data_IF_589964324099
#
_entry.id   IF_589964324099
#
_cell.length_a   1.000
_cell.length_b   1.000
_cell.length_c   1.000
_cell.angle_alpha   90.00
_cell.angle_beta   90.00
_cell.angle_gamma   90.00
#
_symmetry.space_group_name_H-M   'P 1'
#
loop_
_entity.id
_entity.type
_entity.pdbx_description
1 polymer ?
#
# COMPACT_ATOMS: atom_id res chain seq x y z
N UNK A 1 44.76 -39.71 2.23
CA UNK A 1 44.04 -38.42 2.62
C UNK A 1 43.25 -37.45 2.18
N UNK A 2 42.00 -37.37 2.30
CA UNK A 2 41.36 -36.78 1.35
C UNK A 2 40.66 -35.43 2.03
N UNK A 3 41.12 -34.25 2.22
CA UNK A 3 40.54 -33.34 2.70
C UNK A 3 39.28 -32.32 1.84
N UNK A 4 38.51 -33.09 2.42
CA UNK A 4 37.11 -31.79 1.26
C UNK A 4 36.77 -30.80 2.37
N UNK A 5 37.17 -29.86 1.47
CA UNK A 5 36.84 -28.24 2.35
C UNK A 5 35.80 -27.98 1.72
N UNK A 6 34.42 -28.10 2.07
CA UNK A 6 33.24 -28.14 1.89
C UNK A 6 33.32 -26.36 2.22
N UNK A 7 33.37 -25.82 1.27
CA UNK A 7 32.98 -23.82 1.09
C UNK A 7 31.39 -23.92 1.19
N UNK A 8 30.62 -23.48 2.40
CA UNK A 8 29.67 -23.54 2.49
C UNK A 8 29.38 -21.72 1.95
N UNK A 9 28.86 -21.31 1.25
CA UNK A 9 28.61 -20.58 0.65
C UNK A 9 27.29 -20.09 1.05
N UNK A 10 27.08 -18.83 1.89
CA UNK A 10 26.20 -18.32 2.80
C UNK A 10 25.34 -17.58 1.97
N UNK A 11 24.69 -17.95 0.70
CA UNK A 11 24.09 -16.75 0.14
C UNK A 11 23.31 -15.38 1.31
N UNK A 12 24.32 -14.69 1.56
CA UNK A 12 22.79 -13.65 1.82
C UNK A 12 22.26 -12.71 1.10
N UNK A 13 21.06 -13.35 0.90
CA UNK A 13 20.45 -12.68 -0.24
C UNK A 13 20.03 -11.41 0.18
N UNK A 14 20.91 -10.06 0.01
CA UNK A 14 20.39 -8.77 0.53
C UNK A 14 19.03 -8.63 -0.67
N UNK A 15 18.47 -8.26 -0.01
CA UNK A 15 17.07 -7.71 -0.56
C UNK A 15 17.52 -6.66 -1.10
N UNK A 16 17.85 -6.60 -2.25
CA UNK A 16 18.13 -4.77 -2.92
C UNK A 16 16.82 -4.34 -2.89
N UNK A 17 16.95 -2.92 -2.17
CA UNK A 17 16.09 -2.19 -2.31
C UNK A 17 16.03 -1.02 -3.25
N UNK A 18 15.20 -1.00 -3.73
CA UNK A 18 15.19 0.17 -5.16
C UNK A 18 15.09 1.25 -4.82
N UNK A 19 15.54 2.25 -6.17
CA UNK A 19 14.78 3.99 -5.47
C UNK A 19 13.78 4.08 -5.44
N UNK A 20 13.22 4.66 -4.40
CA UNK A 20 11.71 4.95 -3.99
C UNK A 20 11.03 3.75 -2.99
N UNK A 21 11.52 3.13 -2.78
CA UNK A 21 11.25 1.06 -2.09
C UNK A 21 11.79 2.04 -0.33
N UNK A 22 11.00 1.00 0.26
CA UNK A 22 11.02 0.77 1.70
C UNK A 22 10.74 -0.92 1.86
N UNK A 23 11.95 -0.96 3.40
CA UNK A 23 11.38 -2.25 3.80
C UNK A 23 11.32 -2.48 5.27
N UNK A 24 11.04 -2.96 5.95
CA UNK A 24 10.81 -2.81 7.75
C UNK A 24 11.88 -3.68 8.57
N UNK A 25 12.21 -3.10 9.23
CA UNK A 25 13.38 -3.98 9.96
C UNK A 25 12.15 -4.38 11.54
N UNK A 26 11.98 -5.58 11.31
CA UNK A 26 10.43 -6.02 12.42
C UNK A 26 11.54 -6.44 13.37
N UNK A 27 12.84 -6.47 13.78
CA UNK A 27 13.04 -6.68 15.51
C UNK A 27 12.92 -4.85 16.01
N UNK A 28 12.82 -4.30 15.28
CA UNK A 28 12.43 -2.73 16.07
C UNK A 28 11.02 -2.55 16.78
N UNK A 29 9.93 -3.21 16.04
CA UNK A 29 9.26 -3.20 16.22
C UNK A 29 8.96 -2.89 18.05
N UNK A 30 8.19 -1.50 18.66
CA UNK A 30 7.80 -0.93 19.67
C UNK A 30 6.17 -0.48 19.74
N UNK A 31 5.48 -1.45 20.79
CA UNK A 31 4.36 -1.34 21.13
C UNK A 31 4.08 0.47 21.72
N UNK A 32 3.14 1.34 21.16
CA UNK A 32 2.89 2.33 22.66
C UNK A 32 1.36 2.51 22.69
N UNK A 33 1.90 2.64 24.26
CA UNK A 33 0.88 2.53 25.28
C UNK A 33 0.02 0.99 24.99
N UNK A 34 0.09 -0.03 25.06
CA UNK A 34 -0.78 -1.66 24.78
C UNK A 34 -1.75 -2.04 25.73
N UNK A 35 -2.78 -2.10 25.39
CA UNK A 35 -3.45 -2.41 26.56
C UNK A 35 -4.28 -3.34 25.84
N UNK A 36 -3.95 -4.41 25.83
CA UNK A 36 -4.16 -6.10 25.14
C UNK A 36 -5.23 -7.00 26.11
N UNK A 37 -5.36 -6.01 27.00
CA UNK A 37 -6.97 -6.45 27.71
C UNK A 37 -8.10 -6.32 27.56
N UNK A 38 -7.95 -5.23 26.41
CA UNK A 38 -9.35 -4.24 25.96
C UNK A 38 -10.32 -5.56 24.93
N UNK A 39 -11.51 -5.82 25.34
CA UNK A 39 -12.16 -6.30 24.51
C UNK A 39 -12.31 -5.88 22.94
N UNK A 40 -12.69 -6.80 22.36
CA UNK A 40 -12.60 -6.43 20.36
C UNK A 40 -13.91 -6.10 20.42
N UNK A 41 -13.95 -4.89 19.51
CA UNK A 41 -12.91 -4.40 19.13
C UNK A 41 -11.87 -3.08 19.22
N UNK A 42 -10.35 -3.48 19.07
CA UNK A 42 -9.84 -2.71 19.57
C UNK A 42 -8.31 -2.20 18.83
N UNK A 43 -8.40 -0.63 19.29
CA UNK A 43 -7.19 0.06 18.63
C UNK A 43 -5.88 -0.36 19.30
N UNK A 44 -4.80 -0.68 18.76
CA UNK A 44 -3.12 -0.80 18.83
C UNK A 44 -2.39 0.20 18.24
N UNK A 45 -1.46 0.85 19.37
CA UNK A 45 -0.43 1.55 18.16
C UNK A 45 0.64 1.39 18.15
N UNK A 46 1.47 1.10 17.55
CA UNK A 46 2.95 0.52 17.62
C UNK A 46 4.12 1.25 16.71
N UNK A 47 4.92 1.56 16.78
CA UNK A 47 6.37 1.99 15.76
C UNK A 47 7.18 0.87 15.23
N UNK A 48 7.77 1.18 14.23
CA UNK A 48 8.71 0.68 13.28
C UNK A 48 10.04 0.94 12.44
N UNK A 49 10.96 0.53 12.48
CA UNK A 49 12.03 1.40 11.70
C UNK A 49 11.46 0.72 10.21
N UNK A 50 12.12 1.54 9.37
CA UNK A 50 11.86 1.14 7.91
C UNK A 50 13.06 2.19 7.42
N UNK A 51 14.04 0.61 6.36
CA UNK A 51 15.27 1.34 5.59
C UNK A 51 14.33 1.94 3.71
N UNK A 52 14.61 3.14 3.98
CA UNK A 52 13.92 3.83 2.67
C UNK A 52 15.22 4.18 1.55
N UNK A 53 14.98 3.93 0.46
CA UNK A 53 16.01 4.18 -1.00
C UNK A 53 15.37 5.44 -1.55
N UNK A 54 16.25 6.68 -0.87
CA UNK A 54 16.35 7.40 -2.05
C UNK A 54 17.95 7.89 -2.73
N UNK A 55 18.58 9.17 -2.77
CA UNK A 55 19.71 8.99 -3.04
C UNK A 55 20.90 8.01 -1.78
N UNK A 56 20.43 7.81 -0.91
CA UNK A 56 20.75 7.48 -0.42
C UNK A 56 20.19 6.47 0.45
N UNK A 57 20.01 5.12 1.69
CA UNK A 57 19.62 4.61 2.60
C UNK A 57 19.13 5.44 3.83
N UNK A 58 18.37 5.50 3.86
CA UNK A 58 17.59 6.29 5.01
C UNK A 58 17.00 5.29 6.01
N UNK A 59 16.98 5.85 7.43
CA UNK A 59 16.23 4.68 8.50
C UNK A 59 15.08 5.31 8.86
N UNK A 60 13.79 5.62 8.95
CA UNK A 60 12.96 5.99 9.37
C UNK A 60 12.10 5.36 10.11
N UNK A 61 11.23 6.05 11.26
CA UNK A 61 10.82 5.76 12.36
C UNK A 61 9.08 6.20 12.34
N UNK A 62 8.24 5.02 11.82
CA UNK A 62 7.09 5.55 11.46
C UNK A 62 5.96 4.47 12.07
N UNK A 63 4.78 5.28 12.41
CA UNK A 63 3.85 4.80 14.01
C UNK A 63 2.91 4.16 13.02
N UNK A 64 2.44 2.86 13.18
CA UNK A 64 0.85 2.14 12.81
C UNK A 64 -0.21 2.14 13.66
N UNK A 65 -1.18 2.89 13.19
CA UNK A 65 -2.43 2.74 14.47
C UNK A 65 -3.54 1.51 13.51
N UNK A 66 -3.56 0.76 14.06
CA UNK A 66 -4.79 -0.75 13.88
C UNK A 66 -5.74 -1.28 14.52
N UNK A 67 -6.86 -0.69 13.46
CA UNK A 67 -8.37 -1.48 14.33
C UNK A 67 -8.50 -2.86 14.26
N UNK A 68 -8.23 -3.67 15.51
CA UNK A 68 -8.32 -5.09 15.23
C UNK A 68 -9.61 -5.63 15.69
N UNK A 69 -10.72 -6.55 15.19
CA UNK A 69 -11.73 -7.37 15.25
C UNK A 69 -11.98 -8.20 15.83
N UNK A 70 -10.48 -9.51 16.03
CA UNK A 70 -10.29 -10.62 16.89
C UNK A 70 -9.20 -10.98 16.73
N UNK A 71 -8.76 -12.08 17.62
CA UNK A 71 -7.52 -12.51 17.35
C UNK A 71 -6.85 -13.01 16.10
N UNK A 72 -7.43 -13.18 15.20
CA UNK A 72 -6.79 -13.71 14.00
C UNK A 72 -6.17 -12.34 13.29
N UNK A 73 -6.89 -11.48 13.56
CA UNK A 73 -6.47 -10.19 13.17
C UNK A 73 -5.71 -9.50 13.85
N UNK A 74 -5.25 -9.60 14.99
CA UNK A 74 -4.32 -9.24 16.10
C UNK A 74 -3.15 -9.73 15.45
N UNK A 75 -3.18 -11.24 15.08
CA UNK A 75 -2.01 -11.56 15.03
C UNK A 75 -1.86 -11.61 13.73
N UNK A 76 -2.21 -11.25 12.15
CA UNK A 76 -2.05 -10.95 11.19
C UNK A 76 -1.60 -9.73 10.73
N UNK A 77 -2.40 -8.68 11.66
CA UNK A 77 -2.52 -6.83 10.90
C UNK A 77 -1.42 -6.39 12.31
N UNK A 78 -1.20 -6.78 13.64
CA UNK A 78 -0.03 -6.10 14.23
C UNK A 78 1.31 -6.54 13.56
N UNK A 79 1.69 -6.23 12.48
CA UNK A 79 3.24 -6.33 11.97
C UNK A 79 3.92 -5.12 11.58
N UNK A 80 4.77 -4.96 11.16
CA UNK A 80 5.21 -3.67 10.30
C UNK A 80 4.99 -3.87 8.87
N UNK A 81 4.41 -2.94 8.16
CA UNK A 81 4.28 -2.62 6.49
C UNK A 81 5.16 -3.69 6.00
N UNK A 82 4.87 -4.40 5.08
CA UNK A 82 5.89 -5.10 4.21
C UNK A 82 6.13 -6.92 4.91
N UNK A 83 5.89 -6.76 6.26
CA UNK A 83 6.13 -8.29 7.30
C UNK A 83 4.96 -8.51 6.50
N UNK A 84 5.88 -9.96 5.61
CA UNK A 84 4.18 -11.05 5.76
C UNK A 84 4.83 -12.25 6.99
N UNK A 85 3.29 -12.44 7.32
CA UNK A 85 2.80 -13.67 8.08
C UNK A 85 2.42 -14.72 7.77
N UNK A 86 2.96 -16.19 8.01
CA UNK A 86 2.25 -17.20 7.55
C UNK A 86 1.38 -18.16 9.11
N UNK A 87 0.41 -18.38 8.54
CA UNK A 87 -0.11 -19.65 10.14
C UNK A 87 0.74 -21.29 9.86
N UNK A 88 1.51 -21.22 10.71
CA UNK A 88 2.25 -22.73 11.35
C UNK A 88 1.45 -23.05 12.28
N UNK A 89 1.95 -24.47 12.39
CA UNK A 89 0.90 -25.31 13.69
C UNK A 89 0.80 -24.86 15.12
N UNK A 90 2.12 -23.69 15.06
CA UNK A 90 2.15 -23.17 16.41
C UNK A 90 1.34 -22.00 16.76
N UNK A 91 1.05 -21.06 15.49
CA UNK A 91 0.31 -19.70 15.60
C UNK A 91 0.55 -19.43 14.11
N UNK A 92 1.04 -17.87 14.53
CA UNK A 92 1.45 -16.82 13.29
C UNK A 92 3.10 -17.07 13.43
N UNK A 93 3.52 -16.81 12.28
CA UNK A 93 5.30 -17.06 12.40
C UNK A 93 5.14 -15.77 11.50
N UNK A 94 6.55 -15.18 11.35
CA UNK A 94 6.99 -14.17 10.01
C UNK A 94 7.96 -15.01 9.19
N UNK A 95 7.20 -14.83 7.93
CA UNK A 95 7.96 -15.84 6.68
C UNK A 95 8.97 -14.89 5.92
N UNK A 96 8.25 -13.75 5.60
CA UNK A 96 9.19 -13.17 4.90
C UNK A 96 8.83 -11.64 5.37
N UNK A 97 9.78 -10.30 4.59
CA UNK A 97 9.87 -8.74 4.83
C UNK A 97 10.11 -8.37 3.10
N UNK A 98 8.64 -8.11 2.33
CA UNK A 98 8.81 -7.73 1.21
C UNK A 98 8.75 -5.76 1.25
N UNK A 99 9.53 -5.40 0.07
CA UNK A 99 10.04 -4.37 0.13
C UNK A 99 8.41 -3.35 -0.81
N UNK A 100 8.60 -2.25 -0.31
CA UNK A 100 7.05 -1.75 -0.81
C UNK A 100 7.18 -0.29 -0.89
N UNK A 101 6.90 0.03 -2.36
CA UNK A 101 6.57 1.17 -2.98
C UNK A 101 6.62 2.27 -1.75
N UNK A 102 7.24 3.95 -1.62
CA UNK A 102 7.09 4.56 -0.65
C UNK A 102 6.08 5.23 -0.38
N UNK A 103 5.31 5.63 -1.58
CA UNK A 103 3.62 6.32 -1.57
C UNK A 103 2.20 5.34 -1.39
N UNK A 104 2.51 4.17 -1.38
CA UNK A 104 1.68 2.69 -1.38
C UNK A 104 1.29 2.95 0.45
N UNK A 105 2.16 3.15 0.86
CA UNK A 105 1.96 2.76 2.34
C UNK A 105 1.13 4.15 2.84
N UNK A 106 0.32 3.73 4.36
CA UNK A 106 -0.40 4.82 5.11
C UNK A 106 0.08 5.57 5.84
N UNK A 107 1.64 5.00 5.94
CA UNK A 107 2.11 5.49 7.43
C UNK A 107 2.88 7.35 6.49
N UNK A 108 1.72 8.03 7.56
CA UNK A 108 2.75 9.44 7.13
C UNK A 108 3.94 9.94 7.00
N UNK A 109 4.71 9.45 8.06
CA UNK A 109 6.07 9.51 8.11
C UNK A 109 7.22 9.16 7.08
N UNK A 110 6.64 8.02 6.46
CA UNK A 110 7.41 7.50 5.14
C UNK A 110 7.02 8.29 4.15
N UNK A 111 5.75 8.58 3.60
CA UNK A 111 5.06 9.58 2.65
C UNK A 111 5.47 11.10 2.74
N UNK A 112 5.86 11.07 3.83
CA UNK A 112 6.45 12.58 3.85
C UNK A 112 7.74 12.91 3.73
N UNK A 113 8.60 11.88 4.32
CA UNK A 113 10.06 11.47 3.83
C UNK A 113 10.13 11.52 2.00
N UNK A 114 9.18 10.70 1.32
CA UNK A 114 8.93 10.77 -0.07
C UNK A 114 9.30 12.08 -0.65
N UNK A 115 8.17 12.24 -0.29
CA UNK A 115 8.16 14.00 -1.02
C UNK A 115 8.97 15.04 -0.80
N UNK A 116 9.82 14.98 1.10
CA UNK A 116 10.68 16.04 1.34
C UNK A 116 11.56 15.71 0.46
N UNK A 117 12.00 14.68 -0.18
CA UNK A 117 13.06 13.88 -1.10
C UNK A 117 12.68 13.75 -2.59
N UNK A 118 11.65 14.73 -2.67
CA UNK A 118 11.11 15.08 -4.01
C UNK A 118 11.33 13.32 -5.31
N UNK A 119 10.69 12.46 -4.19
CA UNK A 119 10.92 10.79 -4.71
C UNK A 119 9.62 10.80 -6.13
N UNK A 120 9.94 10.62 -7.59
CA UNK A 120 9.04 10.89 -8.44
C UNK A 120 8.13 9.51 -8.04
N UNK A 121 6.55 9.64 -8.40
CA UNK A 121 5.33 8.96 -8.76
C UNK A 121 5.90 7.49 -9.47
N UNK A 122 6.44 8.42 -10.77
CA UNK A 122 6.39 7.64 -11.81
C UNK A 122 7.51 6.40 -12.38
N UNK A 123 8.21 6.06 -11.29
CA UNK A 123 9.39 5.28 -11.15
C UNK A 123 8.82 3.43 -11.22
N UNK A 124 10.05 2.56 -11.45
CA UNK A 124 10.25 1.76 -11.82
C UNK A 124 9.53 0.69 -10.41
N UNK A 125 9.89 1.30 -8.80
CA UNK A 125 9.01 0.66 -8.15
C UNK A 125 7.63 0.82 -7.68
N UNK A 126 7.02 2.14 -8.74
CA UNK A 126 5.65 1.61 -8.77
C UNK A 126 5.17 0.59 -9.66
N UNK A 127 5.58 0.37 -10.45
CA UNK A 127 5.08 -0.25 -11.90
C UNK A 127 4.17 -1.34 -11.29
N UNK A 128 4.44 -2.56 -10.30
CA UNK A 128 3.41 -2.93 -10.33
C UNK A 128 2.10 -2.53 -9.81
N UNK A 129 2.28 -1.47 -9.57
CA UNK A 129 0.58 -0.30 -8.81
C UNK A 129 0.20 0.08 -9.83
N UNK A 130 0.87 0.51 -10.94
CA UNK A 130 0.52 0.70 -12.24
C UNK A 130 -0.27 -0.56 -13.10
N UNK A 131 0.57 -1.52 -12.99
CA UNK A 131 -0.22 -2.90 -13.81
C UNK A 131 -1.49 -3.15 -12.73
N UNK A 132 -1.84 -3.19 -11.64
CA UNK A 132 -2.66 -3.35 -10.71
C UNK A 132 -4.10 -2.44 -11.28
N UNK A 133 -3.43 -0.99 -11.28
CA UNK A 133 -4.32 0.41 -11.27
C UNK A 133 -4.90 0.15 -12.84
N UNK A 134 -4.26 -0.22 -13.66
CA UNK A 134 -4.61 -0.70 -15.13
C UNK A 134 -5.69 -1.85 -15.19
N UNK A 135 -5.72 -3.02 -14.76
CA UNK A 135 -6.10 -4.14 -14.55
C UNK A 135 -7.79 -3.42 -13.71
N UNK A 136 -7.54 -3.29 -12.72
CA UNK A 136 -8.74 -2.89 -12.07
C UNK A 136 -9.46 -1.74 -12.83
N UNK A 137 -8.94 -0.86 -12.96
CA UNK A 137 -9.67 -0.06 -14.08
C UNK A 137 -10.32 -0.74 -15.65
N UNK A 138 -9.46 -1.45 -15.81
CA UNK A 138 -10.23 -2.72 -17.06
C UNK A 138 -11.56 -2.91 -16.50
N UNK A 139 -11.51 -3.65 -15.42
CA UNK A 139 -12.00 -4.90 -15.21
C UNK A 139 -13.42 -3.70 -14.71
N UNK A 140 -13.25 -3.13 -13.82
CA UNK A 140 -14.66 -1.76 -13.20
C UNK A 140 -15.27 -0.94 -14.27
N UNK A 141 -14.40 -0.24 -15.71
CA UNK A 141 -14.87 -0.04 -16.21
C UNK A 141 -16.05 -0.65 -17.53
N UNK A 142 -15.46 -1.85 -17.69
CA UNK A 142 -16.80 -3.13 -17.90
C UNK A 142 -17.76 -3.41 -17.54
N UNK A 143 -17.65 -3.61 -15.95
CA UNK A 143 -19.00 -3.56 -15.41
C UNK A 143 -19.31 -2.71 -15.16
N UNK A 144 -19.27 -1.19 -15.16
CA UNK A 144 -20.11 0.06 -14.92
C UNK A 144 -20.33 0.24 -15.99
N UNK A 145 -19.81 -0.11 -17.38
CA UNK A 145 -20.57 0.12 -18.70
C UNK A 145 -21.58 -1.07 -19.06
N UNK A 146 -21.47 -1.99 -18.33
CA UNK A 146 -22.62 -3.13 -18.31
C UNK A 146 -23.92 -2.71 -17.39
N UNK A 147 -23.45 -2.22 -16.86
CA UNK A 147 -24.18 -1.48 -15.26
C UNK A 147 -25.11 -0.67 -15.64
N UNK A 148 -24.49 0.38 -16.25
CA UNK A 148 -24.43 0.97 -17.70
C UNK A 148 -26.04 1.39 -18.56
N UNK A 149 -26.38 -0.05 -19.29
CA UNK A 149 -27.26 0.05 -20.17
C UNK A 149 -28.57 0.11 -19.29
N UNK A 150 -28.63 0.22 -18.03
CA UNK A 150 -30.12 0.74 -17.46
C UNK A 150 -29.92 1.51 -15.96
N UNK A 151 -28.56 2.51 -16.02
CA UNK A 151 -28.21 2.91 -14.94
C UNK A 151 -27.16 4.21 -15.81
N UNK A 152 -27.20 5.71 -16.22
CA UNK A 152 -27.24 6.87 -17.10
C UNK A 152 -25.39 6.90 -16.29
N UNK A 153 -25.83 6.96 -15.00
CA UNK A 153 -24.49 7.28 -14.04
C UNK A 153 -23.07 6.26 -13.76
N UNK A 154 -23.68 4.81 -13.66
CA UNK A 154 -22.59 3.91 -14.11
C UNK A 154 -21.78 4.48 -15.97
N UNK A 155 -22.67 3.89 -16.54
CA UNK A 155 -22.14 4.67 -17.96
C UNK A 155 -20.90 5.77 -18.35
N UNK A 156 -21.62 6.50 -17.57
CA UNK A 156 -20.34 7.68 -17.71
C UNK A 156 -19.32 7.63 -16.62
N UNK A 157 -19.76 7.20 -15.19
CA UNK A 157 -18.38 6.50 -14.68
C UNK A 157 -17.55 5.38 -15.47
N UNK A 158 -18.13 4.57 -15.93
CA UNK A 158 -17.20 3.23 -17.08
C UNK A 158 -16.67 3.99 -18.00
N UNK A 159 -16.98 5.28 -19.00
CA UNK A 159 -16.24 5.73 -20.02
C UNK A 159 -15.21 6.30 -19.26
N UNK A 160 -15.38 6.68 -18.16
CA UNK A 160 -14.29 7.86 -17.70
C UNK A 160 -13.26 7.00 -16.99
N UNK A 161 -13.44 6.09 -16.55
CA UNK A 161 -12.34 4.97 -15.92
C UNK A 161 -11.89 4.16 -17.44
N UNK A 162 -12.36 3.64 -18.35
CA UNK A 162 -11.68 3.27 -19.77
C UNK A 162 -11.09 4.24 -20.37
N UNK A 163 -10.90 5.84 -20.50
CA UNK A 163 -10.72 6.53 -20.63
C UNK A 163 -9.04 7.32 -19.59
N UNK A 164 -9.25 7.03 -18.56
CA UNK A 164 -7.58 6.73 -17.67
C UNK A 164 -7.46 6.09 -17.81
N UNK A 165 -7.29 4.80 -18.28
CA UNK A 165 -6.22 3.43 -18.50
C UNK A 165 -5.02 4.03 -19.32
N UNK A 166 -4.94 4.52 -20.08
CA UNK A 166 -3.64 5.22 -20.90
C UNK A 166 -3.38 6.34 -20.94
N UNK A 167 -4.41 7.39 -20.03
CA UNK A 167 -4.53 9.08 -19.84
C UNK A 167 -4.02 9.29 -18.36
N UNK A 168 -2.85 9.14 -18.02
CA UNK A 168 -2.32 9.12 -16.57
C UNK A 168 -2.69 11.01 -16.76
N UNK A 169 -2.41 11.81 -17.22
CA UNK A 169 -2.65 13.60 -17.04
C UNK A 169 -4.67 13.44 -16.66
N UNK A 170 -5.19 13.18 -17.56
CA UNK A 170 -6.87 12.69 -16.62
C UNK A 170 -6.42 12.34 -15.61
N UNK A 171 -6.20 11.03 -15.39
CA UNK A 171 -5.86 10.24 -13.90
C UNK A 171 -5.85 11.26 -12.89
N UNK A 172 -4.37 12.00 -12.94
CA UNK A 172 -3.99 13.23 -12.16
C UNK A 172 -4.98 14.29 -12.06
N UNK A 173 -5.53 15.10 -13.16
CA UNK A 173 -6.29 16.19 -12.85
C UNK A 173 -7.62 15.64 -12.36
N UNK A 174 -8.25 14.13 -11.92
CA UNK A 174 -9.29 13.68 -10.85
C UNK A 174 -8.73 13.15 -9.42
N UNK A 175 -7.49 12.85 -9.43
CA UNK A 175 -7.14 12.86 -8.05
C UNK A 175 -6.94 14.47 -7.73
N UNK A 176 -6.25 15.21 -8.33
CA UNK A 176 -5.77 16.24 -7.89
C UNK A 176 -7.22 17.47 -7.18
N UNK A 177 -8.46 17.34 -8.45
CA UNK A 177 -9.97 17.31 -7.68
C UNK A 177 -10.07 16.71 -6.79
N UNK A 178 -10.43 15.64 -6.47
CA UNK A 178 -10.86 14.66 -5.34
C UNK A 178 -9.94 14.83 -4.04
N UNK A 179 -8.38 15.10 -4.54
CA UNK A 179 -8.02 15.24 -2.69
C UNK A 179 -7.78 17.14 -2.55
N UNK A 180 -8.41 18.05 -2.84
CA UNK A 180 -8.98 19.16 -2.70
C UNK A 180 -9.46 19.40 -1.47
N UNK A 181 -8.85 20.10 -0.50
CA UNK A 181 -9.43 20.31 0.68
C UNK A 181 -11.02 20.56 1.10
N UNK A 182 -11.52 21.39 0.20
CA UNK A 182 -12.75 21.71 0.09
C UNK A 182 -13.89 20.74 -0.94
N UNK A 183 -13.14 19.89 -1.33
CA UNK A 183 -13.67 18.96 -1.87
C UNK A 183 -15.20 18.04 -1.45
N UNK A 184 -16.36 18.09 -2.02
CA UNK A 184 -17.33 17.35 -0.88
C UNK A 184 -17.52 15.89 -1.81
N UNK A 185 -17.70 14.84 -1.29
CA UNK A 185 -17.93 13.49 -1.61
C UNK A 185 -18.81 13.26 -2.23
N UNK A 186 -19.27 12.85 -3.65
CA UNK A 186 -20.93 12.92 -4.13
C UNK A 186 -21.25 11.84 -3.69
N UNK A 187 -22.69 11.94 -3.49
CA UNK A 187 -23.37 10.43 -3.26
C UNK A 187 -22.71 9.55 -4.13
N UNK A 188 -22.53 7.89 -3.22
CA UNK A 188 -22.15 6.75 -3.75
C UNK A 188 -22.56 6.41 -5.48
N UNK A 189 -23.75 6.76 -5.76
CA UNK A 189 -24.14 6.12 -6.76
C UNK A 189 -24.43 7.42 -7.67
N UNK A 190 -24.24 8.62 -7.84
CA UNK A 190 -23.62 9.54 -8.71
C UNK A 190 -22.11 9.34 -9.81
N UNK A 191 -22.03 9.42 -10.65
CA UNK A 191 -20.71 9.43 -11.62
C UNK A 191 -19.81 9.34 -11.04
N UNK A 192 -19.29 10.84 -10.05
CA UNK A 192 -18.70 11.19 -9.77
C UNK A 192 -18.17 10.50 -8.82
N UNK A 193 -18.97 10.01 -8.07
CA UNK A 193 -18.88 9.66 -6.43
C UNK A 193 -18.84 8.05 -6.70
N UNK A 194 -19.24 7.03 -7.76
CA UNK A 194 -18.69 6.12 -8.20
C UNK A 194 -17.24 6.23 -8.65
N UNK A 195 -16.73 7.21 -9.11
CA UNK A 195 -15.29 7.55 -10.35
C UNK A 195 -14.49 7.97 -8.79
N UNK A 196 -15.00 8.57 -7.56
CA UNK A 196 -14.08 9.08 -6.74
C UNK A 196 -13.66 7.55 -5.87
N UNK A 197 -15.16 6.81 -5.19
CA UNK A 197 -14.62 5.38 -4.88
C UNK A 197 -13.58 4.53 -5.52
N UNK A 198 -13.49 4.22 -6.55
CA UNK A 198 -12.68 3.83 -7.57
C UNK A 198 -11.23 4.40 -7.72
N UNK A 199 -11.19 5.96 -7.69
CA UNK A 199 -9.54 6.41 -7.59
C UNK A 199 -9.01 6.42 -6.50
N UNK A 200 -9.50 6.55 -5.57
CA UNK A 200 -9.49 6.97 -3.89
C UNK A 200 -8.65 5.65 -3.37
N UNK A 201 -9.48 4.48 -3.66
CA UNK A 201 -9.07 3.04 -3.48
C UNK A 201 -7.96 2.39 -4.46
N UNK A 202 -7.71 2.56 -5.96
CA UNK A 202 -6.77 2.05 -6.67
C UNK A 202 -5.90 2.95 -6.64
N UNK A 203 -5.92 4.12 -6.63
CA UNK A 203 -4.66 4.75 -6.70
C UNK A 203 -4.42 6.25 -5.86
N UNK A 204 -4.77 5.37 -4.39
CA UNK A 204 -4.31 5.94 -3.45
C UNK A 204 -2.79 6.63 -3.01
N UNK A 205 -2.05 5.91 -3.81
CA UNK A 205 -0.53 6.09 -3.77
C UNK A 205 0.16 7.04 -4.90
N UNK A 206 -0.70 7.32 -5.70
CA UNK A 206 -0.54 8.99 -6.53
C UNK A 206 -0.40 10.21 -5.71
N UNK A 207 -1.59 9.98 -4.47
CA UNK A 207 -1.69 11.25 -3.53
C UNK A 207 -0.69 11.57 -2.53
#
# INVERSE_FOLDING_TARGET
MIRLIAALIIAFQTLAISYGECVAIPSSKVYINPDFTQPFPKTISFACKYECQADTLEVINATSTIKVNNFDEEARNLVCQGVIVKKSKWGYEMDSVEPFFIYATRLSEIKDFGHGREIPVDIDASASLREKLNTDFKLISSAYITAGKNSPEFLEAGLLLESMIDNLPLLDEYLSKFSAADYKVPPGLSSEGLLYNVLISSAFWRI
#
